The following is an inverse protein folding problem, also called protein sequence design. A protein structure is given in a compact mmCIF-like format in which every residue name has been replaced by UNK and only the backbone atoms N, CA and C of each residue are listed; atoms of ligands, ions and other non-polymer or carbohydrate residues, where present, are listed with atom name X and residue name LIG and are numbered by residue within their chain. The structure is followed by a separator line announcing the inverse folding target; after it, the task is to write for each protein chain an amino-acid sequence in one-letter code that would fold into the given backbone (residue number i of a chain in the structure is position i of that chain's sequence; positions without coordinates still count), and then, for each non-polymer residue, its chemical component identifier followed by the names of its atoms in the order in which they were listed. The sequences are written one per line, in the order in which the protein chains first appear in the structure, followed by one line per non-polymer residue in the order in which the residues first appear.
data_IF_715893111383
#
_entry.id   IF_715893111383
#
_cell.length_a   1.000
_cell.length_b   1.000
_cell.length_c   1.000
_cell.angle_alpha   90.00
_cell.angle_beta   90.00
_cell.angle_gamma   90.00
#
_symmetry.space_group_name_H-M   'P 1'
#
loop_
_entity.id
_entity.type
_entity.pdbx_description
1 polymer ?
#
# COMPACT_ATOMS: atom_id res chain seq x y z
N UNK A 1 18.28 -23.27 1.37
CA UNK A 1 17.34 -22.20 1.02
C UNK A 1 15.88 -22.62 0.84
N UNK A 2 15.14 -21.40 1.60
CA UNK A 2 13.89 -21.84 1.71
C UNK A 2 12.78 -21.57 0.78
N UNK A 3 11.75 -21.93 0.52
CA UNK A 3 11.52 -22.12 -0.85
C UNK A 3 10.59 -20.73 -0.70
N UNK A 4 10.82 -19.62 -1.87
CA UNK A 4 10.04 -18.79 -1.82
C UNK A 4 8.29 -18.88 -2.29
N UNK A 5 7.82 -18.53 -0.77
CA UNK A 5 6.13 -18.77 -0.96
C UNK A 5 5.76 -17.83 -2.24
N UNK A 6 4.47 -18.26 -2.39
CA UNK A 6 3.75 -17.32 -3.66
C UNK A 6 2.10 -16.91 -3.38
N UNK A 7 1.69 -16.14 -4.13
CA UNK A 7 0.22 -15.49 -3.88
C UNK A 7 -0.29 -15.02 -4.82
N UNK A 8 -1.47 -15.30 -5.23
CA UNK A 8 -2.34 -14.73 -6.39
C UNK A 8 -2.41 -13.36 -6.24
N UNK A 9 -2.24 -12.88 -7.57
CA UNK A 9 -2.39 -11.58 -7.97
C UNK A 9 -3.41 -11.06 -9.33
N UNK A 10 -4.17 -10.12 -9.05
CA UNK A 10 -4.10 -9.63 -10.33
C UNK A 10 -3.01 -8.51 -11.11
N UNK A 11 -3.01 -8.92 -12.00
CA UNK A 11 -1.72 -8.14 -12.75
C UNK A 11 -1.94 -7.46 -13.82
N UNK A 12 -1.71 -6.45 -14.13
CA UNK A 12 -1.41 -5.63 -15.39
C UNK A 12 -0.30 -6.06 -16.13
N UNK A 13 -1.46 -6.64 -17.23
CA UNK A 13 -0.37 -7.36 -18.34
C UNK A 13 -0.42 -6.02 -19.31
N UNK A 14 -0.90 -5.66 -19.50
CA UNK A 14 -1.15 -4.53 -21.12
C UNK A 14 -1.62 -3.24 -20.64
N UNK A 15 -1.21 -2.11 -20.51
CA UNK A 15 -1.58 -1.26 -19.94
C UNK A 15 -1.92 -0.54 -21.09
N UNK A 16 -3.60 0.65 -20.89
CA UNK A 16 -4.01 1.01 -22.18
C UNK A 16 -5.79 1.47 -22.17
N UNK A 17 -6.18 1.95 -22.99
CA UNK A 17 -7.26 2.40 -23.34
C UNK A 17 -8.13 1.08 -22.58
N UNK A 18 -7.58 -0.03 -23.31
CA UNK A 18 -8.42 -1.57 -23.16
C UNK A 18 -7.23 -2.47 -21.93
N UNK A 19 -7.29 -1.90 -21.59
CA UNK A 19 -6.17 -2.15 -20.13
C UNK A 19 -6.71 -3.93 -19.65
N UNK A 20 -5.57 -4.46 -19.84
CA UNK A 20 -5.65 -5.96 -19.32
C UNK A 20 -5.27 -5.88 -18.55
N UNK A 21 -5.81 -7.29 -17.50
CA UNK A 21 -5.62 -7.87 -16.26
C UNK A 21 -5.28 -9.50 -16.05
N UNK A 22 -4.02 -10.41 -15.80
CA UNK A 22 -4.59 -11.65 -15.60
C UNK A 22 -4.01 -11.86 -14.39
N UNK A 23 -4.91 -13.31 -13.71
CA UNK A 23 -4.65 -13.12 -12.59
C UNK A 23 -3.72 -14.65 -12.45
N UNK A 24 -2.33 -14.13 -11.98
CA UNK A 24 -0.95 -15.15 -12.04
C UNK A 24 -0.53 -15.47 -10.26
N UNK A 25 0.22 -16.00 -10.40
CA UNK A 25 1.07 -16.83 -8.71
C UNK A 25 2.23 -15.86 -9.42
N UNK A 26 2.54 -14.56 -7.91
CA UNK A 26 3.69 -14.19 -7.67
C UNK A 26 4.35 -14.58 -6.62
N UNK A 27 5.78 -13.98 -6.05
CA UNK A 27 6.13 -13.86 -5.02
C UNK A 27 5.52 -13.46 -4.04
N UNK A 28 5.56 -14.04 -2.76
CA UNK A 28 5.23 -13.23 -1.72
C UNK A 28 6.56 -12.36 -1.19
N UNK A 29 6.15 -10.54 -1.00
CA UNK A 29 7.35 -10.25 -0.85
C UNK A 29 8.00 -10.08 0.53
N UNK A 30 8.68 -10.06 0.57
CA UNK A 30 9.55 -9.98 2.40
C UNK A 30 9.62 -8.09 2.88
N UNK A 31 8.55 -7.96 3.67
CA UNK A 31 8.98 -6.51 4.40
C UNK A 31 10.12 -5.85 4.80
N UNK A 32 10.22 -4.61 3.94
CA UNK A 32 11.48 -4.06 4.42
C UNK A 32 11.53 -3.42 5.61
N UNK A 33 12.49 -2.88 6.82
CA UNK A 33 12.46 -2.43 8.17
C UNK A 33 11.40 -1.76 8.41
N UNK A 34 10.88 -0.56 8.08
CA UNK A 34 9.49 0.03 7.79
C UNK A 34 7.83 -0.54 7.34
N UNK A 35 7.95 -1.15 6.85
CA UNK A 35 7.19 -1.92 5.94
C UNK A 35 6.32 -3.42 7.21
N UNK A 36 5.29 -3.14 6.60
CA UNK A 36 4.25 -4.37 7.03
C UNK A 36 3.70 -5.35 5.96
N UNK A 37 3.85 -6.75 5.96
CA UNK A 37 3.25 -7.44 5.47
C UNK A 37 1.80 -8.03 5.65
N UNK A 38 0.81 -7.65 4.85
CA UNK A 38 -0.19 -7.72 4.70
C UNK A 38 -1.26 -8.62 4.10
N UNK A 39 -1.90 -9.77 4.74
CA UNK A 39 -2.58 -10.28 3.99
C UNK A 39 -3.85 -10.21 3.57
N UNK A 40 -4.58 -9.62 2.58
CA UNK A 40 -5.56 -8.95 2.13
C UNK A 40 -6.70 -9.77 2.71
N UNK A 41 -7.94 -9.32 3.15
CA UNK A 41 -9.30 -10.33 3.25
C UNK A 41 -10.70 -9.64 2.11
N UNK A 42 -10.18 -8.50 1.95
CA UNK A 42 -11.07 -8.31 0.54
C UNK A 42 -10.14 -6.34 0.69
N UNK A 43 -10.26 -6.46 -0.83
CA UNK A 43 -10.32 -5.38 -1.53
C UNK A 43 -11.24 -5.06 -2.37
N UNK A 44 -11.51 -3.12 -2.91
CA UNK A 44 -12.44 -2.71 -3.64
C UNK A 44 -11.64 -2.41 -5.36
N UNK A 45 -12.46 -2.30 -6.32
CA UNK A 45 -12.07 -1.55 -6.98
C UNK A 45 -12.55 -0.48 -6.95
N UNK A 46 -11.87 0.67 -7.66
CA UNK A 46 -12.12 2.17 -7.41
C UNK A 46 -11.66 2.93 -8.76
N UNK A 47 -12.54 3.18 -9.37
CA UNK A 47 -12.07 4.46 -10.75
C UNK A 47 -11.52 4.88 -11.27
N UNK A 48 -10.19 5.16 -9.90
CA UNK A 48 -8.61 5.63 -9.96
C UNK A 48 -7.79 4.64 -10.54
N UNK A 49 -8.18 3.45 -9.96
CA UNK A 49 -7.12 2.03 -10.78
C UNK A 49 -7.40 2.33 -11.94
N UNK A 50 -8.65 1.89 -12.38
CA UNK A 50 -9.26 2.36 -13.63
C UNK A 50 -8.55 3.03 -14.48
N UNK A 51 -8.75 4.35 -14.07
CA UNK A 51 -8.11 5.23 -14.56
C UNK A 51 -6.20 5.22 -14.42
N UNK A 52 -5.54 4.78 -13.72
CA UNK A 52 -4.27 4.31 -13.47
C UNK A 52 -3.84 3.38 -14.75
N UNK A 53 -4.36 2.37 -14.83
CA UNK A 53 -4.31 1.55 -15.62
C UNK A 53 -4.56 1.81 -17.14
N UNK A 54 -5.25 2.56 -17.19
CA UNK A 54 -5.63 3.40 -18.65
C UNK A 54 -4.42 4.33 -19.00
N UNK A 55 -3.43 4.43 -18.02
CA UNK A 55 -2.40 5.85 -18.10
C UNK A 55 -2.65 7.23 -17.96
N UNK A 56 -3.84 7.58 -17.77
CA UNK A 56 -4.39 9.04 -17.47
C UNK A 56 -3.46 9.41 -15.70
N UNK A 57 -3.07 8.67 -14.85
CA UNK A 57 -2.24 9.46 -14.04
C UNK A 57 -0.92 8.80 -14.04
N UNK A 58 -0.49 8.81 -14.97
CA UNK A 58 1.11 8.73 -15.31
C UNK A 58 1.45 7.22 -15.40
N UNK A 59 2.66 6.51 -15.74
CA UNK A 59 2.61 5.31 -15.82
C UNK A 59 2.50 4.05 -14.49
N UNK A 60 1.49 3.27 -14.81
CA UNK A 60 0.97 2.46 -14.17
C UNK A 60 2.28 1.09 -13.57
N UNK A 61 1.96 0.92 -11.83
CA UNK A 61 2.84 0.21 -11.55
C UNK A 61 1.88 -1.64 -12.41
N UNK A 62 2.39 -2.71 -12.03
CA UNK A 62 2.14 -4.01 -12.58
C UNK A 62 0.79 -4.50 -11.26
N UNK A 63 0.59 -4.16 -10.25
CA UNK A 63 -0.59 -4.28 -9.68
C UNK A 63 -0.68 -3.10 -9.11
N UNK A 64 -1.94 -3.25 -8.89
CA UNK A 64 -3.01 -1.93 -8.68
C UNK A 64 -4.22 -2.29 -7.36
N UNK A 65 -4.55 -1.33 -6.69
CA UNK A 65 -5.85 -1.45 -5.93
C UNK A 65 -5.45 -0.80 -4.34
N UNK A 66 -5.73 -0.13 -4.26
CA UNK A 66 -5.89 1.00 -2.83
C UNK A 66 -6.32 0.93 -2.30
N UNK A 67 -7.32 0.07 -1.50
CA UNK A 67 -8.58 0.11 -0.86
C UNK A 67 -9.10 -1.45 -0.30
N UNK A 68 -8.22 -1.64 0.45
CA UNK A 68 -8.08 -2.98 1.27
C UNK A 68 -7.99 -2.78 2.75
N UNK A 69 -8.64 -4.26 3.31
CA UNK A 69 -8.79 -4.24 4.30
C UNK A 69 -8.11 -5.72 4.76
N UNK A 70 -7.49 -6.20 5.74
CA UNK A 70 -6.55 -7.46 5.79
C UNK A 70 -5.96 -7.39 7.54
N UNK A 71 -4.91 -8.56 7.60
CA UNK A 71 -3.72 -8.51 8.99
C UNK A 71 -3.04 -8.58 8.45
N UNK A 72 -1.97 -7.96 9.05
CA UNK A 72 -0.70 -7.99 9.40
C UNK A 72 -0.12 -9.58 9.69
N UNK A 73 0.82 -10.07 8.92
CA UNK A 73 1.41 -11.49 8.75
C UNK A 73 3.04 -11.28 8.77
N UNK A 74 3.77 -9.88 8.80
CA UNK A 74 5.21 -10.03 9.07
C UNK A 74 5.19 -8.37 9.06
N UNK A 75 5.99 -8.10 10.10
CA UNK A 75 6.41 -6.80 10.34
C UNK A 75 8.18 -6.28 10.11
N UNK A 76 8.57 -5.22 9.29
CA UNK A 76 9.85 -4.74 9.82
C UNK A 76 10.10 -4.53 11.02
N UNK A 77 11.54 -4.50 11.60
CA UNK A 77 11.96 -4.57 12.70
C UNK A 77 11.48 -2.88 13.24
N UNK A 78 11.79 -1.78 12.57
CA UNK A 78 11.29 -0.57 13.34
C UNK A 78 9.91 -0.27 12.63
N UNK A 79 8.81 -1.35 12.39
CA UNK A 79 7.61 -0.93 12.14
C UNK A 79 6.38 -0.28 12.88
N UNK A 80 6.62 -0.67 14.39
CA UNK A 80 6.41 -0.06 15.41
C UNK A 80 5.81 1.48 15.21
N UNK A 81 6.75 2.08 14.95
CA UNK A 81 6.29 3.37 14.92
C UNK A 81 4.67 3.73 14.02
N UNK A 82 3.95 2.89 13.30
CA UNK A 82 2.92 2.99 12.61
C UNK A 82 1.52 3.00 13.87
N UNK A 83 2.33 2.49 15.11
CA UNK A 83 1.23 2.62 16.46
C UNK A 83 2.04 3.54 17.27
N UNK A 84 2.74 4.41 17.16
CA UNK A 84 3.45 5.40 18.32
C UNK A 84 4.35 4.83 18.88
N UNK A 85 5.25 3.47 18.39
CA UNK A 85 6.44 3.56 18.86
C UNK A 85 6.43 2.41 20.20
N UNK A 86 5.61 2.25 20.64
CA UNK A 86 5.26 1.43 22.17
C UNK A 86 5.16 -0.22 21.90
N UNK A 87 6.14 -0.65 22.24
CA UNK A 87 6.35 -2.20 22.42
C UNK A 87 7.65 -2.82 21.01
N UNK A 88 7.16 -3.80 20.57
CA UNK A 88 7.93 -4.37 19.69
C UNK A 88 6.84 -4.44 18.13
N UNK A 89 8.04 -4.79 17.29
CA UNK A 89 7.10 -5.20 15.53
C UNK A 89 5.92 -6.32 15.55
N UNK A 90 6.85 -7.74 16.99
CA UNK A 90 6.36 -8.32 16.64
C UNK A 90 4.51 -8.56 17.50
N UNK A 91 4.15 -7.12 18.22
CA UNK A 91 3.23 -7.03 18.81
C UNK A 91 2.09 -6.19 17.05
N UNK A 92 2.70 -6.10 16.13
CA UNK A 92 1.43 -5.71 14.95
C UNK A 92 1.32 -7.00 14.03
N UNK A 93 2.03 -8.38 14.47
CA UNK A 93 0.97 -9.66 14.24
C UNK A 93 -0.22 -10.12 14.61
N UNK A 94 -1.14 -9.85 13.32
CA UNK A 94 -2.71 -10.29 13.62
C UNK A 94 -3.48 -8.88 13.71
N UNK A 95 -2.82 -7.60 13.99
CA UNK A 95 -3.38 -6.51 13.82
C UNK A 95 -4.34 -6.61 12.84
N UNK A 96 -5.93 -6.00 12.56
CA UNK A 96 -6.26 -6.02 11.33
C UNK A 96 -6.10 -4.71 11.64
N UNK A 97 -5.93 -4.01 9.56
CA UNK A 97 -5.51 -2.89 9.41
C UNK A 97 -6.35 -2.64 8.14
N UNK A 98 -7.21 -1.29 7.73
CA UNK A 98 -6.85 -0.87 6.25
C UNK A 98 -6.05 -0.09 5.44
N UNK A 99 -6.21 -0.44 4.17
CA UNK A 99 -5.08 -0.05 3.60
C UNK A 99 -5.76 1.09 2.15
N UNK A 100 -5.69 2.35 2.58
CA UNK A 100 -6.48 3.49 2.16
C UNK A 100 -5.18 4.30 0.78
N UNK A 101 -5.74 5.09 -0.30
CA UNK A 101 -4.53 5.74 -0.33
C UNK A 101 -4.29 7.14 0.30
N UNK A 102 -2.84 6.47 1.13
CA UNK A 102 -2.32 7.32 1.80
C UNK A 102 -0.47 6.98 1.38
N UNK A 103 -0.62 8.03 0.73
CA UNK A 103 0.96 7.85 -0.01
C UNK A 103 1.74 9.37 0.33
N UNK A 104 3.10 8.91 0.64
CA UNK A 104 4.00 9.89 0.85
C UNK A 104 3.69 11.10 2.41
N UNK A 105 3.78 10.42 3.54
CA UNK A 105 3.25 10.67 4.83
C UNK A 105 4.33 10.79 5.37
N UNK A 106 5.06 12.04 5.75
CA UNK A 106 6.40 12.22 6.51
C UNK A 106 5.88 12.29 8.51
N UNK A 107 4.52 12.33 8.61
CA UNK A 107 4.15 12.23 9.89
C UNK A 107 4.21 13.57 11.08
N UNK A 108 4.82 15.12 10.36
CA UNK A 108 5.73 16.03 10.98
C UNK A 108 5.38 17.46 9.75
N UNK A 109 4.70 16.95 8.65
CA UNK A 109 4.53 18.18 8.11
C UNK A 109 3.09 18.91 8.69
N UNK A 110 2.62 20.44 8.30
CA UNK A 110 1.78 20.84 8.51
C UNK A 110 0.29 19.88 7.54
N UNK A 111 0.60 19.14 6.88
CA UNK A 111 -0.70 18.28 5.97
C UNK A 111 -0.43 17.45 6.89
N UNK A 112 0.45 16.87 7.76
CA UNK A 112 0.45 15.24 8.14
C UNK A 112 -0.26 15.66 9.12
N UNK A 113 -0.03 16.73 9.93
CA UNK A 113 -0.39 17.18 10.95
C UNK A 113 -1.94 17.85 11.17
N UNK A 114 -2.55 18.20 10.32
CA UNK A 114 -3.70 18.62 9.71
C UNK A 114 -4.77 18.24 10.61
N UNK A 115 -5.56 18.79 11.45
CA UNK A 115 -6.94 17.66 11.77
C UNK A 115 -8.06 17.03 10.86
N UNK A 116 -8.48 15.94 11.26
CA UNK A 116 -9.35 15.16 10.39
C UNK A 116 -9.75 15.80 9.00
N UNK A 117 -11.31 16.93 9.48
CA UNK A 117 -11.64 17.81 9.02
C UNK A 117 -10.97 18.63 7.52
N UNK A 118 -9.85 18.20 7.64
CA UNK A 118 -9.01 19.38 6.84
C UNK A 118 -7.86 17.94 5.78
N UNK A 119 -7.98 16.97 6.27
CA UNK A 119 -7.26 15.84 5.83
C UNK A 119 -7.86 15.44 4.39
N UNK A 120 -7.27 16.16 3.41
CA UNK A 120 -7.59 15.37 2.07
C UNK A 120 -6.67 14.65 1.59
N UNK A 121 -7.22 13.34 0.72
CA UNK A 121 -5.69 12.50 0.53
C UNK A 121 -4.49 12.70 0.42
N UNK A 122 -3.69 12.79 1.75
CA UNK A 122 -3.23 13.91 2.08
C UNK A 122 -1.48 14.05 0.87
N UNK A 123 -1.31 15.06 0.92
CA UNK A 123 -0.05 15.21 -0.61
C UNK A 123 1.07 15.78 0.84
N UNK A 124 2.04 15.28 1.66
CA UNK A 124 2.73 15.91 2.30
C UNK A 124 3.89 17.02 1.49
N UNK A 125 3.57 17.83 2.06
CA UNK A 125 4.65 19.28 1.37
C UNK A 125 6.37 18.40 0.68
N UNK A 126 6.54 17.63 1.40
CA UNK A 126 8.09 16.87 1.90
C UNK A 126 8.24 16.10 0.23
N UNK A 127 6.73 15.28 -0.24
CA UNK A 127 6.91 14.43 -1.02
C UNK A 127 6.40 15.16 -2.44
N UNK A 128 5.83 16.64 -2.37
CA UNK A 128 5.50 17.71 -3.60
C UNK A 128 7.04 18.36 -4.07
N UNK A 129 8.09 18.30 -3.17
CA UNK A 129 9.18 18.57 -3.96
C UNK A 129 10.13 17.31 -4.15
N UNK A 130 9.50 16.17 -4.37
CA UNK A 130 10.50 15.43 -4.92
C UNK A 130 9.90 14.91 -6.49
N UNK A 131 8.86 15.73 -7.23
CA UNK A 131 8.29 15.62 -8.58
C UNK A 131 9.42 16.60 -9.53
#
# INVERSE_FOLDING_TARGET
MAAQKLQTAAVLTDPGPEAKFTVSRIPIPTPGPNELLVRLSCTSVCHSDVSMARGFLGPPNSILGHEGVGRVVAAGSNAVYLIGGEGDASSLIGRRIAVGLLRDLCGTCDYCLAPPEHASESRCSAASSRA
#
